data_IF_066105772918
#
_entry.id   IF_066105772918
#
_cell.length_a   1.000
_cell.length_b   1.000
_cell.length_c   1.000
_cell.angle_alpha   90.00
_cell.angle_beta   90.00
_cell.angle_gamma   90.00
#
_symmetry.space_group_name_H-M   'P 1'
#
loop_
_entity.id
_entity.type
_entity.pdbx_description
1 polymer ?
#
# COMPACT_ATOMS: atom_id res chain seq x y z
N UNK A 1 -5.83 17.43 50.93
CA UNK A 1 -6.21 18.04 49.55
C UNK A 1 -5.65 17.30 48.45
N UNK A 2 -5.74 16.56 47.79
CA UNK A 2 -5.04 15.72 46.72
C UNK A 2 -5.27 16.23 45.23
N UNK A 3 -3.83 16.55 45.42
CA UNK A 3 -3.22 17.05 43.84
C UNK A 3 -3.60 15.13 43.11
N UNK A 4 -4.87 15.91 42.49
CA UNK A 4 -5.21 15.03 41.30
C UNK A 4 -3.90 15.08 39.78
N UNK A 5 -3.91 13.68 39.86
CA UNK A 5 -2.74 13.72 38.51
C UNK A 5 -3.00 13.96 37.48
N UNK A 6 -2.13 14.86 36.97
CA UNK A 6 -2.47 15.23 35.37
C UNK A 6 -2.26 13.77 34.63
N UNK A 7 -3.27 12.92 34.67
CA UNK A 7 -3.48 11.94 33.90
C UNK A 7 -2.57 12.23 32.31
N UNK A 8 -1.48 11.22 32.39
CA UNK A 8 -0.77 10.99 30.63
C UNK A 8 -2.09 11.10 30.38
N UNK A 9 -2.58 11.96 29.19
CA UNK A 9 -3.30 12.13 28.22
C UNK A 9 -2.65 11.01 27.03
N UNK A 10 -3.46 10.02 27.09
CA UNK A 10 -2.32 9.11 26.08
C UNK A 10 -2.32 9.67 24.94
N UNK A 11 -1.14 10.18 24.20
CA UNK A 11 -0.90 10.64 22.78
C UNK A 11 -2.10 9.42 21.84
N UNK A 12 -2.99 10.51 21.59
CA UNK A 12 -3.82 9.32 20.43
C UNK A 12 -3.67 9.43 19.11
N UNK A 13 -2.06 9.37 18.40
CA UNK A 13 -1.68 9.50 17.28
C UNK A 13 -1.17 7.88 17.56
N UNK A 14 -1.17 7.30 16.50
CA UNK A 14 -0.80 6.02 15.91
C UNK A 14 0.92 6.14 16.00
N UNK A 15 1.66 5.64 16.96
CA UNK A 15 3.13 5.70 16.71
C UNK A 15 3.17 4.81 15.72
N UNK A 16 4.15 5.67 14.40
CA UNK A 16 4.45 5.03 13.01
C UNK A 16 6.18 5.16 13.06
N UNK A 17 6.91 4.07 12.59
CA UNK A 17 8.12 4.01 12.13
C UNK A 17 8.14 4.00 10.31
N UNK A 18 8.65 5.59 10.49
CA UNK A 18 8.62 5.92 9.21
C UNK A 18 9.60 6.07 8.39
N UNK A 19 10.89 5.10 9.04
CA UNK A 19 11.67 4.02 8.00
C UNK A 19 11.18 3.10 7.28
N UNK A 20 10.50 2.09 7.96
CA UNK A 20 9.70 1.01 7.22
C UNK A 20 8.85 1.70 6.30
N UNK A 21 7.92 2.88 6.48
CA UNK A 21 6.99 3.64 5.65
C UNK A 21 7.96 3.77 4.24
N UNK A 22 9.02 4.27 4.73
CA UNK A 22 10.21 4.81 3.50
C UNK A 22 10.68 3.62 2.52
N UNK A 23 10.80 2.70 3.06
CA UNK A 23 10.95 1.18 2.47
C UNK A 23 10.01 0.96 1.87
N UNK A 24 8.98 0.59 2.93
CA UNK A 24 7.75 0.35 2.29
C UNK A 24 7.41 0.80 0.58
N UNK A 25 7.42 1.90 0.58
CA UNK A 25 7.31 3.12 -0.51
C UNK A 25 8.45 2.62 -1.70
N UNK A 26 9.55 2.58 -1.20
CA UNK A 26 10.89 1.85 -2.21
C UNK A 26 10.30 0.46 -3.11
N UNK A 27 9.45 -0.12 -1.89
CA UNK A 27 9.03 -1.47 -2.59
C UNK A 27 8.21 -1.46 -3.24
N UNK A 28 6.68 -0.31 -3.44
CA UNK A 28 5.91 -0.63 -4.38
C UNK A 28 6.93 -0.50 -5.53
N UNK A 29 7.78 0.27 -5.88
CA UNK A 29 8.18 0.86 -7.11
C UNK A 29 9.11 -0.27 -7.78
N UNK A 30 10.03 -0.94 -7.06
CA UNK A 30 10.08 -2.31 -7.12
C UNK A 30 9.21 -3.70 -7.64
N UNK A 31 8.46 -3.62 -6.86
CA UNK A 31 6.94 -4.41 -7.49
C UNK A 31 6.59 -4.07 -8.56
N UNK A 32 6.31 -2.72 -8.46
CA UNK A 32 5.96 -2.51 -10.19
C UNK A 32 6.38 -2.23 -11.04
N UNK A 33 8.20 -2.09 -11.31
CA UNK A 33 9.02 -2.52 -12.06
C UNK A 33 8.94 -3.61 -12.43
N UNK A 34 9.19 -4.72 -11.65
CA UNK A 34 9.10 -6.16 -11.76
C UNK A 34 7.92 -6.47 -12.88
N UNK A 35 6.40 -6.42 -12.13
CA UNK A 35 5.16 -6.53 -12.30
C UNK A 35 4.92 -6.46 -14.12
N UNK A 36 5.13 -4.90 -14.31
CA UNK A 36 5.48 -4.43 -15.78
C UNK A 36 6.31 -4.71 -16.74
N UNK A 37 7.20 -5.45 -16.12
CA UNK A 37 8.16 -5.75 -17.19
C UNK A 37 8.06 -6.59 -18.20
N UNK A 38 8.57 -6.20 -19.56
CA UNK A 38 8.13 -7.10 -20.91
C UNK A 38 7.61 -8.32 -20.54
N UNK A 39 9.02 -9.49 -19.38
CA UNK A 39 9.12 -10.69 -19.31
C UNK A 39 8.32 -11.30 -18.59
N UNK A 40 7.10 -10.46 -17.54
CA UNK A 40 6.17 -10.84 -16.42
C UNK A 40 4.79 -10.46 -17.06
N UNK A 41 4.15 -9.20 -16.48
CA UNK A 41 3.01 -8.89 -17.53
C UNK A 41 3.04 -7.58 -18.33
N UNK A 42 3.65 -6.61 -18.24
CA UNK A 42 4.07 -5.99 -19.28
C UNK A 42 3.65 -5.85 -20.34
N UNK A 43 3.88 -6.74 -21.01
CA UNK A 43 3.48 -7.24 -22.91
C UNK A 43 1.94 -7.11 -22.63
N UNK A 44 1.33 -7.82 -21.85
CA UNK A 44 0.05 -7.82 -21.38
C UNK A 44 -0.94 -7.37 -20.85
N UNK A 45 -0.45 -6.24 -20.07
CA UNK A 45 -0.87 -5.04 -19.84
C UNK A 45 -0.64 -3.82 -20.88
N UNK A 46 -0.26 -3.86 -20.83
CA UNK A 46 -0.01 -2.75 -22.47
C UNK A 46 -0.96 -2.87 -23.27
N UNK A 47 -1.09 -3.97 -23.85
CA UNK A 47 -2.32 -4.91 -24.76
C UNK A 47 -3.35 -4.62 -24.56
N UNK A 48 -3.52 -5.01 -23.00
CA UNK A 48 -5.05 -4.59 -22.18
C UNK A 48 -5.05 -3.42 -22.12
N UNK A 49 -4.15 -2.69 -21.73
CA UNK A 49 -4.98 -1.13 -21.49
C UNK A 49 -4.63 0.13 -22.59
N UNK A 50 -4.61 -0.95 -23.96
CA UNK A 50 -3.89 0.14 -24.70
C UNK A 50 -2.57 1.57 -25.28
N UNK A 51 -1.58 0.85 -24.36
CA UNK A 51 -0.26 1.74 -24.34
C UNK A 51 1.25 1.29 -24.78
N UNK A 52 1.81 2.25 -25.46
CA UNK A 52 2.84 1.60 -26.09
C UNK A 52 3.66 2.05 -25.13
N UNK A 53 4.60 0.94 -24.81
CA UNK A 53 5.45 0.84 -24.14
C UNK A 53 7.11 1.38 -24.60
N UNK A 54 6.77 1.91 -25.89
CA UNK A 54 8.04 2.23 -26.60
C UNK A 54 8.30 3.77 -26.79
N UNK A 55 7.20 4.47 -26.20
CA UNK A 55 6.65 5.83 -26.08
C UNK A 55 8.27 6.23 -25.17
N UNK A 56 8.89 7.64 -26.04
CA UNK A 56 9.67 8.08 -25.07
C UNK A 56 9.99 8.32 -23.63
N UNK A 57 11.01 8.15 -22.58
CA UNK A 57 11.04 8.01 -21.75
C UNK A 57 10.69 9.20 -20.67
N UNK A 58 10.62 10.44 -21.64
CA UNK A 58 10.21 11.87 -20.97
C UNK A 58 8.51 11.97 -20.51
N UNK A 59 7.80 11.04 -21.07
CA UNK A 59 6.38 11.36 -20.67
C UNK A 59 5.52 9.88 -19.43
N UNK A 60 7.07 9.61 -19.08
CA UNK A 60 6.75 8.30 -17.83
C UNK A 60 7.10 9.15 -16.68
N UNK A 61 7.66 10.30 -16.54
CA UNK A 61 8.06 10.78 -15.43
C UNK A 61 7.12 11.70 -14.42
N UNK A 62 6.35 12.16 -14.98
CA UNK A 62 5.34 12.60 -13.66
C UNK A 62 4.61 11.31 -13.77
N UNK A 63 3.81 10.44 -13.83
CA UNK A 63 3.37 9.36 -13.73
C UNK A 63 3.73 8.56 -12.63
N UNK A 64 5.56 8.11 -12.57
CA UNK A 64 6.09 7.73 -11.87
C UNK A 64 6.40 9.03 -10.46
N UNK A 65 6.64 10.07 -10.61
CA UNK A 65 6.37 10.94 -9.22
C UNK A 65 5.25 10.34 -8.51
N UNK A 66 4.30 11.11 -9.50
CA UNK A 66 2.34 10.61 -9.17
C UNK A 66 2.15 9.50 -8.12
N UNK A 67 3.22 8.17 -8.70
CA UNK A 67 3.66 6.96 -8.23
C UNK A 67 4.18 6.64 -6.79
N UNK A 68 5.18 7.71 -6.45
CA UNK A 68 6.31 7.65 -5.19
C UNK A 68 5.10 8.54 -4.38
N UNK A 69 4.50 9.27 -4.37
CA UNK A 69 3.43 10.45 -3.84
C UNK A 69 2.85 9.31 -3.16
N UNK A 70 1.83 8.63 -3.89
CA UNK A 70 0.56 7.78 -3.54
C UNK A 70 1.56 6.67 -2.70
N UNK A 71 2.33 6.13 -2.87
CA UNK A 71 2.63 4.90 -2.75
C UNK A 71 3.27 5.51 -1.15
N UNK A 72 3.71 6.57 -0.80
CA UNK A 72 3.86 7.03 0.36
C UNK A 72 3.22 7.08 1.27
N UNK A 73 1.71 7.62 0.71
CA UNK A 73 0.60 7.65 1.34
C UNK A 73 -0.17 6.60 1.75
N UNK A 74 -0.13 5.64 0.65
CA UNK A 74 -0.63 4.41 0.67
C UNK A 74 -0.33 3.40 2.26
N UNK A 75 1.40 3.35 2.00
CA UNK A 75 2.25 2.83 3.31
C UNK A 75 2.40 3.77 4.69
N UNK A 76 2.13 5.10 4.80
CA UNK A 76 2.02 5.98 5.72
C UNK A 76 0.62 5.42 6.72
N UNK A 77 -0.51 5.51 5.40
CA UNK A 77 -1.82 4.75 6.08
C UNK A 77 -1.69 3.39 6.68
N UNK A 78 -1.15 2.39 5.64
CA UNK A 78 -1.56 1.11 6.13
C UNK A 78 -0.07 1.36 7.34
N UNK A 79 0.89 1.90 8.17
CA UNK A 79 1.49 1.60 9.51
C UNK A 79 0.79 2.48 10.17
N UNK A 80 -0.16 3.07 9.99
CA UNK A 80 -1.11 3.91 11.09
C UNK A 80 -2.46 3.01 11.74
N UNK A 81 -3.07 2.73 10.95
CA UNK A 81 -3.84 2.25 10.16
C UNK A 81 -3.72 0.28 11.41
N UNK A 82 -2.24 -0.25 11.13
CA UNK A 82 -1.83 -1.68 11.40
C UNK A 82 -1.50 -1.00 12.99
N UNK A 83 -1.02 0.00 13.64
CA UNK A 83 -0.89 0.51 14.87
C UNK A 83 -1.97 0.08 15.45
N UNK A 84 -2.93 1.18 14.88
CA UNK A 84 -4.42 0.81 15.79
C UNK A 84 -4.96 -0.39 15.51
N UNK A 85 -4.82 -1.40 14.40
CA UNK A 85 -5.62 -2.37 14.59
C UNK A 85 -4.44 -3.59 15.46
N UNK A 86 -3.38 -3.48 15.68
CA UNK A 86 -2.54 -4.07 16.95
C UNK A 86 -2.64 -3.45 18.13
N UNK A 87 -3.08 -2.46 18.85
CA UNK A 87 -3.85 -2.00 19.83
C UNK A 87 -5.05 -2.11 20.04
N UNK A 88 -5.84 -2.66 19.46
CA UNK A 88 -7.12 -2.87 19.35
C UNK A 88 -7.00 -4.64 19.69
N UNK A 89 -6.79 -5.04 18.82
CA UNK A 89 -7.12 -6.71 18.87
C UNK A 89 -5.79 -7.49 19.62
N UNK A 90 -4.50 -6.64 19.88
CA UNK A 90 -3.18 -7.50 20.56
C UNK A 90 -2.98 -8.46 19.64
N UNK A 91 -2.31 -9.16 19.65
CA UNK A 91 -1.33 -10.19 19.19
C UNK A 91 -0.14 -9.84 18.06
N UNK A 92 0.35 -10.55 17.78
CA UNK A 92 1.63 -10.10 16.75
C UNK A 92 2.02 -8.99 15.85
N UNK A 93 2.10 -8.12 15.73
CA UNK A 93 2.57 -6.64 15.32
C UNK A 93 2.25 -7.28 13.65
N UNK A 94 3.18 -8.39 12.90
CA UNK A 94 3.21 -8.83 11.59
C UNK A 94 2.12 -9.24 11.18
N UNK A 95 1.33 -9.65 12.23
CA UNK A 95 -0.61 -10.21 11.63
C UNK A 95 -1.14 -9.03 11.73
N UNK A 96 -1.37 -8.24 12.34
CA UNK A 96 -1.71 -6.96 12.18
C UNK A 96 -1.94 -6.16 11.08
N UNK A 97 -0.38 -6.35 10.64
CA UNK A 97 0.02 -5.37 9.59
C UNK A 97 -0.76 -6.22 8.19
N UNK A 98 -0.55 -6.92 8.11
CA UNK A 98 -1.02 -8.18 6.91
C UNK A 98 -2.46 -8.10 6.81
N UNK A 99 -2.94 -8.53 7.78
CA UNK A 99 -4.70 -8.17 7.89
C UNK A 99 -5.02 -6.81 7.11
N UNK A 100 -4.33 -5.58 7.75
CA UNK A 100 -4.88 -4.60 7.65
C UNK A 100 -4.20 -4.09 6.39
N UNK A 101 -3.41 -4.73 5.74
CA UNK A 101 -2.87 -4.63 4.50
C UNK A 101 -4.35 -5.35 3.45
N UNK A 102 -4.70 -6.02 3.40
CA UNK A 102 -5.33 -7.25 2.91
C UNK A 102 -6.97 -6.33 3.03
N UNK A 103 -7.25 -6.09 3.73
CA UNK A 103 -8.36 -4.92 4.64
C UNK A 103 -8.65 -3.82 3.08
N UNK A 104 -7.54 -3.55 3.59
CA UNK A 104 -7.49 -2.27 3.05
C UNK A 104 -7.56 -2.15 1.24
N UNK A 105 -6.90 -2.85 0.83
CA UNK A 105 -6.67 -3.61 -0.55
C UNK A 105 -7.95 -3.66 -0.59
N UNK A 106 -8.53 -4.74 -0.28
CA UNK A 106 -10.02 -5.12 -0.48
C UNK A 106 -11.08 -4.14 -0.65
N UNK A 107 -10.87 -3.33 0.55
CA UNK A 107 -12.33 -2.24 0.89
C UNK A 107 -11.91 -1.20 -0.11
N UNK A 108 -10.72 -0.77 -0.54
CA UNK A 108 -10.86 0.15 -0.80
C UNK A 108 -9.75 0.45 -2.34
N UNK A 109 -8.91 -0.44 -2.91
CA UNK A 109 -8.30 -0.46 -3.77
C UNK A 109 -9.15 -1.52 -4.67
N UNK A 110 -9.36 -2.72 -4.41
CA UNK A 110 -9.97 -3.67 -5.39
C UNK A 110 -11.23 -3.13 -5.66
N UNK A 111 -12.14 -3.02 -4.51
CA UNK A 111 -13.48 -2.80 -5.11
C UNK A 111 -13.70 -1.41 -5.66
N UNK A 112 -12.66 -0.05 -5.48
CA UNK A 112 -12.63 0.68 -6.17
C UNK A 112 -12.20 0.29 -8.19
N UNK A 113 -11.41 0.00 -8.11
CA UNK A 113 -11.24 -0.61 -9.41
C UNK A 113 -12.32 -1.38 -9.68
N UNK A 114 -12.88 -2.42 -9.35
CA UNK A 114 -13.91 -2.86 -10.30
C UNK A 114 -15.20 -2.29 -10.48
N UNK A 115 -15.16 -1.35 -9.64
CA UNK A 115 -16.33 -0.05 -9.91
C UNK A 115 -15.84 0.23 -11.08
N UNK A 116 -14.64 1.61 -11.38
CA UNK A 116 -14.28 2.42 -12.38
C UNK A 116 -14.51 1.40 -13.33
N UNK A 117 -13.69 0.52 -13.64
CA UNK A 117 -13.24 -0.37 -14.85
C UNK A 117 -14.76 -0.79 -15.43
N UNK A 118 -15.59 -1.20 -14.60
CA UNK A 118 -16.99 -1.79 -15.05
C UNK A 118 -17.77 -0.76 -15.99
N UNK A 119 -17.73 0.57 -14.97
CA UNK A 119 -18.10 2.32 -15.86
C UNK A 119 -17.69 2.25 -16.73
N UNK A 120 -16.79 2.21 -17.25
CA UNK A 120 -15.28 2.25 -18.15
C UNK A 120 -15.57 1.23 -18.89
N UNK A 121 -16.06 0.26 -18.65
CA UNK A 121 -15.98 -0.49 -20.09
C UNK A 121 -14.89 -1.59 -20.29
N UNK A 122 -13.70 -1.63 -19.16
CA UNK A 122 -12.87 -1.76 -19.57
C UNK A 122 -13.06 -3.66 -19.00
N UNK A 123 -11.79 -4.30 -20.18
CA UNK A 123 -12.01 -5.79 -19.91
C UNK A 123 -11.75 -6.09 -18.52
N UNK A 124 -12.51 -7.36 -18.27
CA UNK A 124 -12.15 -7.81 -16.81
C UNK A 124 -10.78 -8.56 -16.21
N UNK A 125 -9.54 -8.35 -17.64
CA UNK A 125 -8.69 -9.45 -17.64
C UNK A 125 -7.63 -8.13 -17.52
N UNK A 126 -7.79 -7.03 -17.15
CA UNK A 126 -7.50 -6.06 -16.76
C UNK A 126 -7.59 -5.21 -15.75
N UNK A 127 -8.44 -5.34 -15.01
CA UNK A 127 -8.83 -5.42 -14.29
C UNK A 127 -8.32 -5.96 -12.85
N UNK A 128 -8.40 -7.76 -13.34
CA UNK A 128 -7.70 -8.50 -12.24
C UNK A 128 -5.99 -8.00 -12.47
N UNK A 129 -5.46 -7.83 -13.58
CA UNK A 129 -4.28 -7.57 -13.18
C UNK A 129 -4.11 -6.48 -12.71
N UNK A 130 -3.95 -5.36 -12.71
CA UNK A 130 -4.47 -4.54 -11.93
C UNK A 130 -4.61 -4.68 -10.21
N UNK A 131 -5.78 -4.96 -9.95
CA UNK A 131 -5.92 -5.41 -8.22
C UNK A 131 -4.86 -6.73 -7.53
N UNK A 132 -4.49 -7.67 -8.68
CA UNK A 132 -3.85 -8.22 -8.39
C UNK A 132 -2.07 -7.87 -8.15
N UNK A 133 -1.78 -6.57 -9.27
CA UNK A 133 -0.68 -6.27 -8.48
C UNK A 133 -0.35 -5.41 -7.45
N UNK A 134 -1.73 -4.59 -7.00
CA UNK A 134 -2.03 -3.94 -5.87
C UNK A 134 -2.11 -4.80 -4.50
N UNK A 135 -2.20 -6.00 -4.78
CA UNK A 135 -2.47 -7.22 -3.85
C UNK A 135 -1.30 -7.61 -3.22
N UNK A 136 -0.34 -7.77 -4.31
CA UNK A 136 1.19 -7.89 -4.06
C UNK A 136 2.04 -6.61 -3.05
N UNK A 137 1.41 -5.41 -3.69
CA UNK A 137 2.43 -4.09 -3.45
C UNK A 137 2.03 -4.21 -1.83
N UNK A 138 0.20 -4.17 -1.45
CA UNK A 138 0.04 -4.39 -0.08
C UNK A 138 0.54 -5.07 1.00
N UNK A 139 0.64 -6.63 0.36
CA UNK A 139 1.18 -7.71 1.20
C UNK A 139 2.19 -7.30 1.47
N UNK A 140 3.27 -6.79 0.50
CA UNK A 140 5.11 -6.49 0.44
C UNK A 140 5.53 -5.31 1.51
N UNK A 141 4.39 -3.90 1.13
CA UNK A 141 4.32 -2.95 2.56
C UNK A 141 3.99 -3.80 3.83
N UNK A 142 2.94 -4.62 3.97
CA UNK A 142 2.23 -5.09 5.06
C UNK A 142 3.66 -5.59 6.28
N UNK A 143 4.51 -6.60 5.50
CA UNK A 143 5.47 -7.46 5.73
C UNK A 143 6.86 -6.33 6.03
N UNK A 144 6.95 -5.54 5.05
CA UNK A 144 7.98 -4.73 5.94
C UNK A 144 7.74 -3.71 7.23
N UNK A 145 6.30 -3.19 7.00
CA UNK A 145 6.01 -2.41 8.26
C UNK A 145 5.52 -3.50 9.57
N UNK A 146 5.35 -4.92 9.32
CA UNK A 146 5.20 -5.51 10.33
C UNK A 146 6.50 -6.45 10.75
N UNK A 147 7.44 -6.51 10.17
CA UNK A 147 8.73 -6.81 10.95
C UNK A 147 9.36 -5.86 11.27
N UNK A 148 8.85 -4.40 10.91
CA UNK A 148 9.51 -3.46 11.63
C UNK A 148 9.00 -2.09 12.45
N UNK A 149 8.22 -2.70 13.27
CA UNK A 149 6.71 -2.24 13.90
C UNK A 149 7.85 -0.19 14.51
N UNK A 150 6.94 0.01 15.06
CA UNK A 150 7.09 1.40 15.96
C UNK A 150 7.92 0.73 17.03
N UNK A 151 8.71 1.77 17.92
CA UNK A 151 9.31 1.54 19.39
C UNK A 151 8.22 1.54 20.45
N UNK A 152 8.47 0.11 21.30
CA UNK A 152 6.93 0.29 22.18
C UNK A 152 6.14 -0.85 21.60
N UNK A 153 6.00 -1.38 20.34
CA UNK A 153 5.36 -2.05 20.24
C UNK A 153 5.75 -4.14 20.02
N UNK A 154 7.22 -4.12 20.43
CA UNK A 154 7.66 -5.33 20.93
C UNK A 154 8.59 -4.73 22.15
#
# INVERSE_FOLDING_TARGET
MGGLGRGEEAEMVPEINYWAVLLATASSMAVGAIWYARGVFGTRWAKLANVDMDRPGASAVMPLVVTVIVSFVTAWVLAGASTIAWHFYGGGYLVAALLTAVILWAGFTAARFITHDAFEGRPSSLTVLNIAHELVTFVVMGVIIGVWPPAGTV
#
